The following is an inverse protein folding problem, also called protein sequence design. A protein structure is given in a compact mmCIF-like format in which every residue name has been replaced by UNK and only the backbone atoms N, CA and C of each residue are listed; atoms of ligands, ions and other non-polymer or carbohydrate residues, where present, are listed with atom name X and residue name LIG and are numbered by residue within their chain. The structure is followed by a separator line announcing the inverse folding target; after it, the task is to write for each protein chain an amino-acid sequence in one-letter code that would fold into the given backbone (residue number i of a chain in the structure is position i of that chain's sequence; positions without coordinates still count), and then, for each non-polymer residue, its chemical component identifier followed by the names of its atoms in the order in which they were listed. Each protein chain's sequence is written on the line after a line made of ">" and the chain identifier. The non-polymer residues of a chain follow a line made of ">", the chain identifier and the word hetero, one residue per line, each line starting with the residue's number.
data_IF_275208637761
#
_entry.id   IF_275208637761
#
_cell.length_a   1.000
_cell.length_b   1.000
_cell.length_c   1.000
_cell.angle_alpha   90.00
_cell.angle_beta   90.00
_cell.angle_gamma   90.00
#
_symmetry.space_group_name_H-M   'P 1'
#
loop_
_entity.id
_entity.type
_entity.pdbx_description
1 polymer ?
#
# COMPACT_ATOMS: atom_id res chain seq x y z
N UNK A 1 10.77 24.76 -8.62
CA UNK A 1 9.70 24.74 -8.55
C UNK A 1 9.46 23.57 -8.28
N UNK A 2 9.45 22.92 -6.65
CA UNK A 2 9.23 21.49 -6.44
C UNK A 2 7.61 21.65 -7.10
N UNK A 3 7.38 20.60 -8.40
CA UNK A 3 6.02 20.12 -8.31
C UNK A 3 5.06 19.45 -7.05
N UNK A 4 4.55 19.75 -6.08
CA UNK A 4 3.82 19.53 -5.88
C UNK A 4 2.82 18.25 -6.14
N UNK A 5 3.74 16.63 -6.03
CA UNK A 5 2.98 15.86 -6.56
C UNK A 5 1.56 15.03 -5.50
N UNK A 6 0.89 15.59 -6.23
CA UNK A 6 -0.97 15.07 -5.47
C UNK A 6 -0.58 13.35 -5.38
N UNK A 7 -0.27 12.69 -4.40
CA UNK A 7 -0.01 11.09 -4.08
C UNK A 7 -1.11 10.61 -4.72
N UNK A 8 -2.70 11.09 -4.60
CA UNK A 8 -3.58 10.04 -5.48
C UNK A 8 -3.91 10.43 -7.18
N UNK A 9 -3.31 11.64 -7.42
CA UNK A 9 -3.19 11.60 -8.87
C UNK A 9 -2.43 10.47 -9.40
N UNK A 10 -0.72 10.84 -8.73
CA UNK A 10 -0.04 10.11 -9.20
C UNK A 10 -0.19 8.71 -9.00
N UNK A 11 -0.92 8.01 -8.25
CA UNK A 11 -2.05 6.83 -7.86
C UNK A 11 -2.56 6.59 -9.20
N UNK A 12 -3.51 7.03 -9.06
CA UNK A 12 -4.68 7.08 -10.59
C UNK A 12 -4.00 7.43 -11.69
N UNK A 13 -3.23 7.60 -12.63
CA UNK A 13 -2.41 7.82 -13.54
C UNK A 13 -1.44 6.64 -13.86
N UNK A 14 -1.46 5.36 -12.32
CA UNK A 14 -0.58 4.17 -13.08
C UNK A 14 -1.47 3.03 -13.62
N UNK A 15 -0.59 2.10 -14.31
CA UNK A 15 -1.64 0.50 -14.60
C UNK A 15 -2.79 0.70 -13.44
N UNK A 16 -3.64 0.38 -14.14
CA UNK A 16 -4.85 -0.29 -13.14
C UNK A 16 -4.97 -1.52 -12.63
N UNK A 17 -5.88 -2.03 -11.96
CA UNK A 17 -5.52 -3.15 -11.02
C UNK A 17 -6.24 -4.37 -11.67
N UNK A 18 -6.83 -4.03 -13.04
CA UNK A 18 -7.43 -5.03 -14.00
C UNK A 18 -6.45 -5.15 -15.41
N UNK A 19 -5.41 -4.59 -14.86
CA UNK A 19 -4.21 -4.69 -16.17
C UNK A 19 -3.17 -5.72 -15.25
N UNK A 20 -3.68 -7.29 -15.09
CA UNK A 20 -2.70 -7.69 -14.51
C UNK A 20 -1.34 -8.38 -15.00
N UNK A 21 -0.73 -8.05 -14.38
CA UNK A 21 1.07 -8.18 -15.10
C UNK A 21 2.09 -8.78 -13.84
N UNK A 22 1.20 -10.11 -13.15
CA UNK A 22 1.98 -10.45 -12.38
C UNK A 22 3.18 -10.98 -12.56
N UNK A 23 4.14 -9.97 -11.83
CA UNK A 23 5.63 -10.35 -11.37
C UNK A 23 5.85 -9.82 -9.53
N UNK A 24 6.48 -10.73 -9.30
CA UNK A 24 6.87 -10.07 -8.15
C UNK A 24 8.12 -9.33 -7.83
N UNK A 25 9.00 -9.32 -9.23
CA UNK A 25 10.34 -8.25 -9.00
C UNK A 25 10.39 -7.13 -8.91
N UNK A 26 9.21 -6.03 -9.43
CA UNK A 26 8.88 -5.00 -8.97
C UNK A 26 9.13 -4.46 -7.46
N UNK A 27 8.14 -5.52 -6.99
CA UNK A 27 7.58 -5.17 -5.41
C UNK A 27 8.76 -5.76 -4.55
N UNK A 28 9.93 -6.99 -4.91
CA UNK A 28 11.02 -7.73 -4.44
C UNK A 28 11.64 -6.53 -4.81
N UNK A 29 11.74 -5.70 -5.54
CA UNK A 29 12.97 -4.31 -5.77
C UNK A 29 12.62 -3.22 -5.31
N UNK A 30 11.56 -3.29 -4.84
CA UNK A 30 10.79 -1.99 -3.58
C UNK A 30 11.06 -2.05 -2.46
N UNK A 31 11.30 -3.30 -1.71
CA UNK A 31 11.23 -3.79 -0.58
C UNK A 31 12.87 -4.28 -0.43
N UNK A 32 13.52 -4.21 -1.47
CA UNK A 32 15.16 -3.96 -0.95
C UNK A 32 15.59 -2.51 -1.03
N UNK A 33 15.44 -1.78 -2.35
CA UNK A 33 15.70 -0.23 -2.02
C UNK A 33 15.00 0.29 -0.51
N UNK A 34 14.02 0.19 -0.02
CA UNK A 34 13.69 0.51 1.31
C UNK A 34 13.97 0.21 2.89
N UNK A 35 14.60 -1.21 2.43
CA UNK A 35 15.18 -1.93 3.74
C UNK A 35 14.34 -2.63 4.35
N UNK A 36 13.65 -3.59 3.66
CA UNK A 36 13.01 -4.73 3.90
C UNK A 36 12.49 -4.39 5.07
N UNK A 37 11.24 -3.05 4.99
CA UNK A 37 10.33 -2.50 6.26
C UNK A 37 9.44 -3.93 6.47
N UNK A 38 8.75 -4.94 5.85
CA UNK A 38 7.90 -5.75 5.94
C UNK A 38 8.47 -6.93 7.06
N UNK A 39 9.79 -7.07 7.40
CA UNK A 39 10.44 -7.71 8.27
C UNK A 39 10.90 -7.14 9.94
N UNK A 40 10.23 -5.68 9.79
CA UNK A 40 9.93 -4.98 11.33
C UNK A 40 8.64 -5.09 11.91
N UNK A 41 7.58 -5.90 11.62
CA UNK A 41 6.77 -6.35 12.08
C UNK A 41 5.84 -8.03 11.58
N UNK A 42 4.88 -7.77 12.36
CA UNK A 42 4.11 -9.14 12.25
C UNK A 42 2.91 -8.90 11.08
N UNK A 43 3.26 -9.96 10.37
CA UNK A 43 1.60 -9.93 9.66
C UNK A 43 0.86 -11.23 9.45
N UNK A 44 -0.52 -10.78 9.28
CA UNK A 44 -1.66 -11.83 9.42
C UNK A 44 -2.25 -11.85 8.10
N UNK A 45 -2.02 -12.69 7.26
CA UNK A 45 -2.70 -13.00 6.05
C UNK A 45 -3.87 -13.37 5.94
N UNK A 46 -4.65 -12.86 5.29
CA UNK A 46 -6.63 -13.25 5.36
C UNK A 46 -6.88 -13.20 4.00
N UNK A 47 -6.89 -14.90 3.19
CA UNK A 47 -7.04 -14.92 2.08
C UNK A 47 -8.57 -15.63 2.17
N UNK A 48 -9.39 -15.70 1.12
CA UNK A 48 -10.37 -16.21 0.45
C UNK A 48 -11.53 -15.62 -0.40
N UNK A 49 -12.11 -16.49 -0.74
CA UNK A 49 -13.55 -15.93 -1.60
C UNK A 49 -14.30 -14.81 -1.05
N UNK A 50 -15.04 -14.85 0.11
CA UNK A 50 -16.02 -14.15 0.95
C UNK A 50 -15.21 -13.82 2.31
N UNK A 51 -15.95 -13.31 3.01
CA UNK A 51 -15.90 -12.10 4.27
C UNK A 51 -14.32 -12.13 4.76
N UNK A 52 -13.27 -11.84 3.44
CA UNK A 52 -11.91 -11.75 3.73
C UNK A 52 -11.78 -10.24 4.85
N UNK A 53 -12.48 -8.84 3.94
CA UNK A 53 -12.26 -7.70 4.97
C UNK A 53 -13.41 -7.52 6.34
N UNK A 54 -14.43 -8.59 6.13
CA UNK A 54 -15.07 -8.29 7.63
C UNK A 54 -14.20 -9.07 8.75
N UNK A 55 -13.56 -10.04 8.47
CA UNK A 55 -12.28 -11.31 8.75
C UNK A 55 -11.32 -9.93 9.63
N UNK A 56 -10.85 -9.48 8.68
CA UNK A 56 -9.38 -8.67 8.90
C UNK A 56 -9.90 -7.52 9.80
N UNK A 57 -11.22 -6.95 9.69
CA UNK A 57 -11.50 -5.75 10.81
C UNK A 57 -11.62 -6.29 12.05
N UNK A 58 -12.47 -7.14 12.01
CA UNK A 58 -12.37 -8.21 13.25
C UNK A 58 -10.95 -8.91 14.09
N UNK A 59 -10.12 -8.97 13.32
CA UNK A 59 -9.05 -9.91 13.87
C UNK A 59 -8.48 -8.61 14.28
N UNK A 60 -8.11 -7.20 13.15
CA UNK A 60 -7.50 -5.73 13.88
C UNK A 60 -7.97 -5.38 15.07
N UNK A 61 -9.33 -5.33 15.07
CA UNK A 61 -10.62 -4.87 16.40
C UNK A 61 -9.57 -5.64 17.73
N UNK A 62 -9.95 -7.06 17.86
CA UNK A 62 -9.65 -8.04 18.85
C UNK A 62 -8.07 -7.22 19.11
N UNK A 63 -7.03 -7.67 18.12
CA UNK A 63 -5.20 -7.07 18.68
C UNK A 63 -5.39 -5.57 19.30
N UNK A 64 -6.29 -4.77 18.78
CA UNK A 64 -6.12 -3.43 19.20
C UNK A 64 -6.53 -3.47 20.56
N UNK A 65 -7.80 -4.23 20.75
CA UNK A 65 -7.97 -4.56 22.00
C UNK A 65 -7.38 -4.86 23.32
N UNK A 66 -5.95 -5.15 22.98
CA UNK A 66 -4.70 -6.26 23.75
C UNK A 66 -3.84 -5.12 23.74
N UNK A 67 -4.09 -4.15 23.36
CA UNK A 67 -3.13 -2.49 23.14
C UNK A 67 -2.26 -3.18 22.27
N UNK A 68 -2.37 -3.45 21.16
CA UNK A 68 -1.04 -3.86 20.43
C UNK A 68 -1.62 -2.41 19.28
N UNK A 69 -0.16 -2.37 18.61
CA UNK A 69 -0.21 -1.30 17.67
C UNK A 69 -0.87 -2.13 16.35
N UNK A 70 -1.47 -1.62 15.75
CA UNK A 70 -2.17 -2.30 14.66
C UNK A 70 -2.53 -1.71 13.37
N UNK A 71 -2.08 -2.62 12.18
CA UNK A 71 -2.39 -2.07 10.91
C UNK A 71 -3.34 -2.49 9.86
N UNK A 72 -4.14 -2.23 9.53
CA UNK A 72 -5.13 -2.98 8.48
C UNK A 72 -4.69 -2.19 7.00
N UNK A 73 -4.33 -3.36 5.86
CA UNK A 73 -4.75 -3.22 4.80
C UNK A 73 -5.88 -3.86 4.07
N UNK A 74 -6.81 -3.61 3.33
CA UNK A 74 -7.75 -3.66 2.79
C UNK A 74 -8.10 -3.33 1.67
N UNK A 75 -8.80 -4.53 0.38
CA UNK A 75 -9.11 -3.91 -1.06
C UNK A 75 -10.29 -4.39 -1.28
N UNK A 76 -11.35 -3.81 -2.10
CA UNK A 76 -10.91 -2.46 -2.52
C UNK A 76 -11.90 -1.02 -1.42
N UNK A 77 -11.48 -0.03 -2.43
CA UNK A 77 -11.93 1.27 -1.41
C UNK A 77 -13.00 1.67 -2.07
N UNK A 78 -14.17 2.58 -1.94
CA UNK A 78 -15.04 3.20 -2.03
C UNK A 78 -14.89 4.53 -3.16
N UNK A 79 -14.29 5.07 -2.03
CA UNK A 79 -14.19 6.66 -2.61
C UNK A 79 -12.40 7.13 -2.16
N UNK A 80 -11.88 6.77 -1.97
CA UNK A 80 -10.22 6.95 -1.67
C UNK A 80 -8.96 5.99 -1.42
N UNK A 81 -8.35 6.12 -2.27
CA UNK A 81 -7.10 5.15 -2.29
C UNK A 81 -6.90 5.18 -0.25
N UNK A 82 -6.85 5.78 0.15
CA UNK A 82 -6.76 5.89 2.00
C UNK A 82 -7.28 4.86 2.46
N UNK A 83 -8.38 4.48 2.38
CA UNK A 83 -9.57 3.66 2.69
C UNK A 83 -8.78 2.16 3.17
N UNK A 84 -7.87 2.00 1.90
CA UNK A 84 -7.30 0.46 2.40
C UNK A 84 -6.26 0.68 3.45
N UNK A 85 -5.72 2.03 4.00
CA UNK A 85 -5.02 1.53 4.99
C UNK A 85 -5.75 2.64 6.48
N UNK A 86 -5.39 1.48 7.48
CA UNK A 86 -6.01 1.84 8.64
C UNK A 86 -4.45 1.83 9.57
N UNK A 87 -4.09 2.76 10.50
CA UNK A 87 -3.44 2.82 11.98
C UNK A 87 -4.10 2.86 13.12
N UNK A 88 -4.21 1.86 13.77
CA UNK A 88 -4.98 2.06 15.33
C UNK A 88 -6.74 1.90 15.03
N UNK A 89 -6.93 1.27 13.81
CA UNK A 89 -8.76 1.16 13.72
C UNK A 89 -8.99 3.18 12.73
N UNK A 90 -8.02 3.60 12.56
CA UNK A 90 -8.41 4.72 11.47
C UNK A 90 -7.89 4.77 10.78
N UNK A 91 -8.58 5.35 9.29
CA UNK A 91 -7.93 5.57 7.95
C UNK A 91 -6.57 6.38 8.21
N UNK A 92 -5.85 6.10 7.27
CA UNK A 92 -4.31 6.97 7.47
C UNK A 92 -5.31 8.52 6.66
N UNK A 93 -4.26 9.65 7.98
CA UNK A 93 -4.70 11.02 7.53
C UNK A 93 -3.96 11.51 5.79
N UNK A 94 -5.05 12.09 5.43
CA UNK A 94 -4.14 12.65 4.11
C UNK A 94 -3.18 13.43 4.19
N UNK A 95 -2.81 13.94 5.08
CA UNK A 95 -1.28 14.32 5.25
C UNK A 95 -0.31 13.39 5.14
N UNK A 96 -0.70 12.26 6.28
CA UNK A 96 -0.02 11.17 6.44
C UNK A 96 0.17 10.42 5.17
N UNK A 97 -0.28 9.90 4.68
CA UNK A 97 -0.33 9.58 3.40
C UNK A 97 0.52 10.34 2.06
N UNK A 98 0.08 11.54 1.98
CA UNK A 98 1.18 12.33 1.35
C UNK A 98 2.48 12.24 1.91
N UNK A 99 2.85 12.44 2.80
CA UNK A 99 4.37 12.70 3.50
C UNK A 99 4.69 11.10 2.98
N UNK A 100 3.74 10.07 3.46
CA UNK A 100 4.56 8.76 2.83
C UNK A 100 4.76 8.26 1.40
N UNK A 101 3.67 8.77 0.33
CA UNK A 101 3.72 8.94 -1.01
C UNK A 101 5.54 9.43 -1.41
N UNK A 102 5.40 10.91 -0.72
CA UNK A 102 6.92 11.82 -1.07
C UNK A 102 7.96 10.66 -0.59
N UNK A 103 8.30 10.12 0.72
CA UNK A 103 9.10 9.12 1.22
C UNK A 103 9.70 7.85 0.19
N UNK A 104 8.50 7.46 -0.35
CA UNK A 104 8.21 6.25 -1.14
C UNK A 104 8.62 6.57 -2.74
N UNK A 105 8.42 7.90 -3.40
CA UNK A 105 8.42 8.15 -4.68
C UNK A 105 9.40 8.42 -5.19
N UNK A 106 11.20 8.48 -4.46
CA UNK A 106 12.30 8.22 -5.29
C UNK A 106 12.47 7.17 -5.95
N UNK A 107 11.98 5.90 -4.46
CA UNK A 107 12.31 4.43 -5.13
C UNK A 107 11.33 3.73 -6.27
N UNK A 108 10.59 4.68 -6.41
CA UNK A 108 9.21 4.13 -7.58
C UNK A 108 9.80 4.53 -8.72
N UNK A 109 10.02 5.79 -9.22
CA UNK A 109 11.20 6.42 -10.14
C UNK A 109 12.27 5.08 -10.29
N UNK A 110 13.11 5.06 -9.78
CA UNK A 110 14.23 3.97 -10.09
C UNK A 110 13.53 2.66 -10.44
N UNK A 111 12.60 2.53 -9.32
CA UNK A 111 12.29 1.13 -10.35
C UNK A 111 11.16 0.90 -11.70
N UNK A 112 10.65 2.25 -11.86
CA UNK A 112 9.81 2.39 -13.27
C UNK A 112 10.78 2.85 -14.35
N UNK A 113 12.29 3.15 -13.93
CA UNK A 113 13.19 3.53 -15.42
C UNK A 113 13.40 2.45 -15.63
N UNK A 114 13.82 0.97 -14.10
CA UNK A 114 14.40 -0.41 -14.54
C UNK A 114 13.46 -1.12 -15.39
N UNK A 115 11.64 -0.70 -15.26
CA UNK A 115 10.72 -1.65 -15.43
C UNK A 115 9.93 -0.78 -16.37
N UNK A 116 10.70 -0.06 -17.41
CA UNK A 116 9.56 0.95 -18.68
C UNK A 116 8.50 -0.03 -18.98
N UNK A 117 8.47 -0.61 -19.81
CA UNK A 117 7.65 -1.69 -20.28
C UNK A 117 6.45 -1.88 -19.56
N UNK A 118 6.69 -2.06 -18.14
CA UNK A 118 5.78 -2.76 -17.10
C UNK A 118 6.19 -2.15 -15.99
N UNK A 119 6.00 -1.06 -15.74
CA UNK A 119 6.39 0.09 -14.29
C UNK A 119 5.57 -0.22 -13.56
N UNK A 120 5.53 -0.03 -11.89
CA UNK A 120 4.20 -0.42 -11.06
C UNK A 120 3.08 -0.38 -11.24
N UNK A 121 2.56 -0.94 -10.76
CA UNK A 121 0.54 -0.86 -10.71
C UNK A 121 0.28 0.03 -9.63
N UNK A 122 -0.87 0.50 -9.47
CA UNK A 122 -1.69 1.43 -8.98
C UNK A 122 -1.35 0.06 -7.07
N UNK A 123 -1.62 -0.99 -7.15
CA UNK A 123 -1.93 -1.73 -6.06
C UNK A 123 -0.90 -1.79 -5.69
N UNK A 124 0.35 -2.25 -6.44
CA UNK A 124 2.18 -2.31 -6.13
C UNK A 124 2.19 -1.28 -4.89
N UNK A 125 2.31 -0.19 -5.57
CA UNK A 125 2.58 0.75 -5.00
C UNK A 125 1.89 1.25 -3.51
N UNK A 126 0.59 1.21 -3.99
CA UNK A 126 -0.03 0.96 -2.68
C UNK A 126 0.28 -0.19 -1.39
N UNK A 127 0.78 -1.21 -1.62
CA UNK A 127 1.36 -2.43 -1.30
C UNK A 127 2.73 -1.95 -0.61
N UNK A 128 3.86 -1.29 -1.02
CA UNK A 128 4.80 -0.94 -0.69
C UNK A 128 4.87 -0.05 0.47
#
# INVERSE_FOLDING_TARGET
>A
MMVNLDAVSALSNRFPENKINPSLDRILMAMDLMGQPQNNFKTIHIAGTNGKTSTSRMVERLLRSLDLRTGLFISPHLIHPRERIEINGQIISETRFQEIFEEVNPYLEIIDQKFLDAPMTFFEVLTA
#
